data_IF_884131017305
#
_entry.id   IF_884131017305
#
_cell.length_a   1.000
_cell.length_b   1.000
_cell.length_c   1.000
_cell.angle_alpha   90.00
_cell.angle_beta   90.00
_cell.angle_gamma   90.00
#
_symmetry.space_group_name_H-M   'P 1'
#
loop_
_entity.id
_entity.type
_entity.pdbx_description
1 polymer ?
#
# COMPACT_ATOMS: atom_id res chain seq x y z
N UNK A 1 11.77 25.84 -19.49
CA UNK A 1 12.12 24.61 -19.51
C UNK A 1 12.38 24.70 -18.10
N UNK A 2 11.30 23.40 -17.38
CA UNK A 2 11.98 22.59 -15.66
C UNK A 2 13.09 22.23 -15.56
N UNK A 3 13.77 23.15 -14.86
CA UNK A 3 15.58 22.07 -14.28
C UNK A 3 15.09 21.24 -13.35
N UNK A 4 14.20 19.84 -13.90
CA UNK A 4 13.63 18.42 -13.22
C UNK A 4 14.61 17.98 -13.23
N UNK A 5 16.10 17.79 -11.80
CA UNK A 5 16.83 17.00 -12.11
C UNK A 5 16.31 14.91 -12.59
N UNK A 6 16.60 15.19 -13.71
CA UNK A 6 15.98 14.05 -14.75
C UNK A 6 16.62 12.23 -14.12
N UNK A 7 16.93 12.26 -13.16
CA UNK A 7 18.25 11.11 -12.53
C UNK A 7 17.72 11.60 -10.91
N UNK A 8 19.12 10.37 -10.15
CA UNK A 8 18.24 9.82 -8.80
C UNK A 8 19.02 10.98 -8.17
N UNK A 9 18.92 11.14 -6.90
CA UNK A 9 19.29 12.19 -6.16
C UNK A 9 20.86 11.90 -5.80
N UNK A 10 21.31 13.11 -5.51
CA UNK A 10 22.71 12.92 -5.25
C UNK A 10 23.16 11.73 -3.66
N UNK A 11 24.07 10.92 -3.69
CA UNK A 11 24.03 10.01 -2.45
C UNK A 11 24.43 11.50 -1.09
N UNK A 12 23.49 11.16 -0.45
CA UNK A 12 23.57 12.03 0.87
C UNK A 12 21.77 12.26 1.88
N UNK A 13 21.55 13.27 2.45
CA UNK A 13 19.92 12.72 3.25
C UNK A 13 18.71 12.93 2.06
N UNK A 14 18.26 11.64 3.06
CA UNK A 14 17.28 10.61 2.06
C UNK A 14 15.62 11.96 1.87
N UNK A 15 15.50 12.11 1.06
CA UNK A 15 14.00 13.30 0.86
C UNK A 15 13.12 12.41 0.72
N UNK A 16 13.10 10.84 0.98
CA UNK A 16 12.18 10.03 1.64
C UNK A 16 11.35 10.22 2.83
N UNK A 17 10.56 11.38 3.37
CA UNK A 17 10.55 11.69 4.77
C UNK A 17 9.17 10.15 5.45
N UNK A 18 8.00 11.04 4.35
CA UNK A 18 7.21 10.19 4.75
C UNK A 18 6.53 8.96 3.86
N UNK A 19 6.12 7.70 4.45
CA UNK A 19 5.52 6.47 3.56
C UNK A 19 3.94 7.02 2.76
N UNK A 20 3.79 7.32 1.56
CA UNK A 20 2.68 7.23 1.19
C UNK A 20 2.24 6.04 0.38
N UNK A 21 2.61 5.17 -0.33
CA UNK A 21 2.08 4.18 -0.44
C UNK A 21 3.85 2.66 -0.36
N UNK A 22 4.06 1.89 -0.16
CA UNK A 22 4.52 0.62 -0.40
C UNK A 22 4.23 -0.42 -1.36
N UNK A 23 5.78 -0.67 -2.13
CA UNK A 23 5.82 -1.32 -3.01
C UNK A 23 5.68 -3.04 -2.52
N UNK A 24 4.28 -3.59 -2.85
CA UNK A 24 3.98 -4.61 -2.52
C UNK A 24 4.08 -5.91 -3.38
N UNK A 25 4.10 -7.34 -2.76
CA UNK A 25 4.06 -8.53 -3.98
C UNK A 25 2.99 -9.31 -3.08
N UNK A 26 2.94 -9.95 -4.58
CA UNK A 26 1.78 -11.06 -4.35
C UNK A 26 2.14 -12.14 -3.34
N UNK A 27 1.15 -12.77 -2.50
CA UNK A 27 1.46 -13.71 -1.43
C UNK A 27 1.32 -15.28 -2.03
N UNK A 28 2.56 -15.94 -1.59
CA UNK A 28 3.13 -17.29 -1.68
C UNK A 28 1.65 -17.55 -2.40
N UNK A 29 2.25 -18.85 -3.91
CA UNK A 29 0.76 -19.41 -4.41
C UNK A 29 -0.44 -18.60 -4.70
N UNK A 30 -0.10 -17.32 -4.97
CA UNK A 30 -1.30 -16.77 -6.08
C UNK A 30 -0.98 -17.03 -7.29
N UNK A 31 -2.30 -16.89 -7.67
CA UNK A 31 -2.64 -17.00 -9.16
C UNK A 31 -1.78 -15.86 -9.94
N UNK A 32 -1.54 -16.40 -11.27
CA UNK A 32 -0.55 -15.80 -12.09
C UNK A 32 -1.42 -14.51 -12.82
N UNK A 33 -2.91 -14.21 -12.84
CA UNK A 33 -3.53 -13.13 -13.22
C UNK A 33 -3.64 -12.36 -12.47
N UNK A 34 -3.82 -12.61 -10.87
CA UNK A 34 -3.59 -12.16 -9.59
C UNK A 34 -2.28 -10.73 -9.34
N UNK A 35 -1.11 -11.97 -9.89
CA UNK A 35 0.09 -11.37 -9.83
C UNK A 35 0.41 -10.04 -10.78
N UNK A 36 -0.50 -10.08 -11.73
CA UNK A 36 -0.44 -8.85 -12.51
C UNK A 36 -0.45 -7.61 -11.86
N UNK A 37 -1.62 -7.56 -10.85
CA UNK A 37 -1.77 -6.14 -9.98
C UNK A 37 -0.56 -5.95 -9.23
N UNK A 38 0.48 -6.54 -9.25
CA UNK A 38 1.64 -6.18 -8.47
C UNK A 38 2.83 -5.94 -9.45
N UNK A 39 3.25 -7.01 -10.31
CA UNK A 39 4.02 -7.01 -11.18
C UNK A 39 4.34 -7.34 -12.47
N UNK A 40 4.54 -6.72 -13.79
CA UNK A 40 5.01 -7.17 -14.95
C UNK A 40 6.21 -8.04 -15.44
N UNK A 41 6.59 -9.37 -15.70
CA UNK A 41 7.62 -9.77 -15.63
C UNK A 41 7.99 -9.93 -17.27
N UNK A 42 8.92 -9.77 -17.90
CA UNK A 42 9.48 -9.58 -19.10
C UNK A 42 9.14 -10.89 -19.64
N UNK A 43 8.19 -11.24 -20.71
CA UNK A 43 8.04 -13.18 -21.09
C UNK A 43 9.76 -13.44 -21.20
N UNK A 44 10.81 -12.52 -21.67
CA UNK A 44 12.03 -13.06 -21.61
C UNK A 44 13.10 -13.77 -20.68
N UNK A 45 12.66 -13.23 -19.51
CA UNK A 45 12.94 -13.30 -18.33
C UNK A 45 13.66 -15.27 -18.21
N UNK A 46 14.55 -15.35 -18.12
CA UNK A 46 15.24 -16.88 -17.77
C UNK A 46 14.26 -17.54 -16.76
N UNK A 47 13.78 -16.64 -15.95
CA UNK A 47 12.86 -17.61 -14.54
C UNK A 47 12.17 -16.55 -14.39
N UNK A 48 11.05 -16.95 -13.54
CA UNK A 48 9.79 -16.03 -12.94
C UNK A 48 10.54 -15.33 -11.39
N UNK A 49 10.29 -13.73 -11.59
CA UNK A 49 10.66 -13.24 -9.95
C UNK A 49 9.96 -13.89 -8.63
N UNK A 50 10.79 -14.24 -7.42
CA UNK A 50 10.30 -14.62 -6.43
C UNK A 50 9.99 -14.03 -5.37
N UNK A 51 8.86 -13.82 -4.50
CA UNK A 51 9.01 -12.98 -3.25
C UNK A 51 8.84 -13.31 -2.24
N UNK A 52 10.06 -13.43 -1.49
CA UNK A 52 9.98 -14.45 -0.15
C UNK A 52 9.32 -13.33 1.03
N UNK A 53 8.87 -12.10 1.00
CA UNK A 53 7.85 -11.41 1.60
C UNK A 53 6.71 -10.51 0.62
N UNK A 54 5.78 -10.32 1.41
CA UNK A 54 5.16 -9.12 0.78
C UNK A 54 6.22 -7.75 0.31
N UNK A 55 6.89 -7.36 0.83
CA UNK A 55 7.90 -6.61 0.21
C UNK A 55 8.86 -6.15 -0.16
N UNK A 56 9.69 -7.52 -0.01
CA UNK A 56 11.17 -7.91 -0.67
C UNK A 56 10.40 -8.95 -1.76
N UNK A 57 11.52 -8.42 -3.13
CA UNK A 57 11.46 -8.92 -4.22
C UNK A 57 12.86 -9.94 -4.75
N UNK A 58 13.37 -10.74 -5.31
CA UNK A 58 14.04 -11.47 -6.17
C UNK A 58 14.01 -12.13 -7.71
N UNK A 59 15.17 -10.98 -8.21
CA UNK A 59 15.04 -11.06 -9.74
C UNK A 59 16.24 -11.69 -10.12
N UNK A 60 16.27 -12.40 -10.90
CA UNK A 60 17.29 -13.00 -11.67
C UNK A 60 18.36 -12.17 -12.25
N UNK A 61 19.37 -12.91 -12.84
CA UNK A 61 20.26 -11.91 -13.65
C UNK A 61 19.55 -11.83 -15.10
N UNK A 62 20.53 -11.10 -15.83
CA UNK A 62 19.42 -10.54 -16.89
C UNK A 62 18.18 -9.98 -17.27
N UNK A 63 17.33 -9.93 -16.38
CA UNK A 63 16.01 -9.83 -16.46
C UNK A 63 15.71 -8.49 -16.52
N UNK A 64 13.86 -7.94 -16.73
CA UNK A 64 13.34 -6.98 -17.04
C UNK A 64 11.95 -7.13 -15.63
N UNK A 65 11.76 -6.25 -15.08
CA UNK A 65 10.29 -6.13 -14.30
C UNK A 65 10.01 -4.97 -14.19
N UNK A 66 8.74 -4.88 -14.41
CA UNK A 66 7.44 -3.59 -15.00
C UNK A 66 6.61 -3.39 -13.35
N UNK A 67 7.07 -2.62 -12.64
CA UNK A 67 5.98 -2.20 -11.99
C UNK A 67 4.62 -1.23 -11.65
N UNK A 68 4.64 -0.93 -13.35
CA UNK A 68 3.69 -0.55 -14.02
C UNK A 68 2.13 -0.88 -13.94
N UNK A 69 2.23 -1.24 -12.69
CA UNK A 69 0.50 -2.01 -12.00
C UNK A 69 -0.43 -1.28 -11.05
N UNK A 70 -1.27 -1.79 -10.73
CA UNK A 70 -2.29 -0.96 -10.26
C UNK A 70 -1.77 -1.03 -8.67
N UNK A 71 -1.09 -1.52 -8.03
CA UNK A 71 -0.62 -1.74 -6.92
C UNK A 71 0.91 -1.00 -6.64
N UNK A 72 2.12 -0.89 -7.85
CA UNK A 72 2.81 -0.76 -7.65
C UNK A 72 3.33 1.14 -7.92
N UNK A 73 2.17 1.36 -8.98
CA UNK A 73 2.65 2.69 -9.75
C UNK A 73 1.71 3.71 -8.80
N UNK A 74 2.30 4.58 -8.89
CA UNK A 74 1.52 5.73 -7.71
C UNK A 74 0.93 6.64 -8.65
N UNK A 75 -0.22 6.99 -8.06
CA UNK A 75 -1.78 7.74 -9.28
C UNK A 75 -1.37 8.67 -9.34
N UNK A 76 -0.36 9.91 -9.44
CA UNK A 76 0.16 11.07 -9.76
C UNK A 76 -0.84 12.02 -10.23
N UNK A 77 -1.56 11.73 -10.57
CA UNK A 77 -3.06 13.39 -10.92
C UNK A 77 -3.78 13.47 -9.74
N UNK A 78 -4.13 12.36 -9.29
CA UNK A 78 -5.14 12.31 -7.76
C UNK A 78 -4.38 12.78 -6.31
N UNK A 79 -3.12 12.59 -6.55
CA UNK A 79 -1.94 13.32 -5.11
C UNK A 79 -1.76 14.33 -5.68
N UNK A 80 -1.35 15.17 -6.97
CA UNK A 80 -1.46 16.47 -7.30
C UNK A 80 -2.52 17.29 -7.13
N UNK A 81 -4.28 16.48 -7.29
CA UNK A 81 -5.22 17.56 -7.12
C UNK A 81 -5.67 17.73 -6.15
N UNK A 82 -5.37 16.64 -5.04
CA UNK A 82 -6.23 16.52 -3.59
C UNK A 82 -5.08 16.34 -2.46
N UNK A 83 -3.89 16.77 -2.45
CA UNK A 83 -2.76 16.64 -1.90
C UNK A 83 -2.42 17.90 -1.52
N UNK A 84 -1.58 18.52 -0.93
CA UNK A 84 -0.63 19.91 -0.82
C UNK A 84 0.89 19.18 -1.64
N UNK A 85 1.15 18.18 -1.51
CA UNK A 85 2.57 17.70 -2.12
C UNK A 85 2.90 18.62 -3.88
N UNK A 86 3.70 18.78 -3.99
CA UNK A 86 4.53 19.21 -5.05
C UNK A 86 5.26 18.30 -5.77
N UNK A 87 6.11 17.93 -4.99
CA UNK A 87 6.99 16.04 -5.52
C UNK A 87 6.48 14.94 -4.85
N UNK A 88 6.61 13.76 -5.48
CA UNK A 88 6.88 12.45 -4.63
C UNK A 88 8.09 11.89 -4.87
N UNK A 89 8.97 11.00 -3.77
CA UNK A 89 10.18 10.32 -3.78
C UNK A 89 9.46 8.93 -3.92
N UNK A 90 10.10 8.34 -4.47
CA UNK A 90 10.44 7.05 -5.17
C UNK A 90 12.04 6.75 -4.30
N UNK A 91 11.70 5.80 -3.24
CA UNK A 91 12.92 4.92 -3.04
C UNK A 91 13.13 3.61 -3.13
N UNK A 92 14.33 2.94 -3.76
CA UNK A 92 14.42 1.62 -4.08
C UNK A 92 15.94 1.26 -3.41
N UNK A 93 15.71 0.03 -2.20
CA UNK A 93 16.53 -0.43 -1.54
C UNK A 93 16.72 -1.41 -2.10
N UNK A 94 18.18 -1.84 -2.51
CA UNK A 94 18.13 -3.06 -3.11
C UNK A 94 20.03 -3.64 -3.40
N UNK A 95 19.95 -5.20 -2.94
CA UNK A 95 21.82 -5.72 -3.06
C UNK A 95 21.69 -6.05 -4.91
N UNK A 96 22.99 -6.57 -5.27
CA UNK A 96 22.87 -6.84 -6.52
C UNK A 96 23.22 -5.63 -7.38
N UNK A 97 23.64 -5.89 -8.85
CA UNK A 97 23.33 -4.49 -9.86
C UNK A 97 22.40 -4.80 -10.63
N UNK A 98 21.76 -3.15 -10.55
CA UNK A 98 20.30 -3.31 -11.52
C UNK A 98 20.47 -1.72 -12.11
N UNK A 99 19.43 -1.36 -12.95
CA UNK A 99 19.15 -0.15 -13.35
C UNK A 99 17.99 -0.18 -13.28
N UNK A 100 17.00 1.14 -12.51
CA UNK A 100 16.13 1.43 -11.77
C UNK A 100 16.22 2.88 -13.02
N UNK A 101 14.67 2.82 -13.54
CA UNK A 101 13.82 3.45 -14.91
C UNK A 101 12.64 4.08 -14.28
N UNK A 102 12.64 5.52 -14.21
CA UNK A 102 11.46 5.85 -13.75
C UNK A 102 11.08 6.69 -15.03
N UNK A 103 8.97 6.52 -14.88
CA UNK A 103 8.12 7.11 -15.71
C UNK A 103 7.51 7.31 -15.73
N UNK A 104 6.66 8.18 -16.62
CA UNK A 104 5.12 8.61 -16.15
C UNK A 104 4.46 8.45 -17.41
N UNK A 105 3.20 8.71 -17.16
CA UNK A 105 1.70 8.26 -18.29
C UNK A 105 1.02 9.96 -18.43
N UNK A 106 0.74 10.65 -19.45
CA UNK A 106 0.13 11.31 -19.48
C UNK A 106 -1.00 10.86 -19.31
N UNK A 107 -2.50 11.94 -19.59
CA UNK A 107 -3.53 11.39 -19.40
C UNK A 107 -4.50 10.54 -20.53
N UNK A 108 -3.20 10.71 -21.63
CA UNK A 108 -3.81 10.12 -22.85
C UNK A 108 -3.46 8.40 -22.34
N UNK A 109 -2.44 8.26 -21.73
CA UNK A 109 -1.67 6.90 -21.44
C UNK A 109 -0.42 6.66 -22.13
N UNK A 110 0.11 8.27 -22.75
CA UNK A 110 1.32 7.83 -23.24
C UNK A 110 2.26 8.17 -22.50
N UNK A 111 3.21 7.01 -22.52
CA UNK A 111 4.30 7.25 -21.40
C UNK A 111 5.78 7.57 -22.06
N UNK A 112 6.05 8.11 -21.11
CA UNK A 112 6.93 8.99 -20.97
C UNK A 112 8.39 8.76 -20.09
N UNK A 113 9.22 8.93 -20.29
CA UNK A 113 10.54 8.74 -19.22
C UNK A 113 11.01 9.94 -18.26
N UNK A 114 10.83 9.42 -17.51
CA UNK A 114 11.61 10.49 -16.05
C UNK A 114 12.52 10.89 -15.97
N UNK A 115 13.53 9.52 -15.93
CA UNK A 115 15.42 9.68 -15.64
C UNK A 115 15.32 8.11 -15.27
N UNK A 116 16.43 7.55 -14.83
CA UNK A 116 17.13 6.17 -14.86
C UNK A 116 18.41 6.41 -14.01
N UNK A 117 19.12 5.71 -13.27
CA UNK A 117 19.85 5.52 -12.81
C UNK A 117 20.28 4.08 -12.44
N UNK A 118 21.67 3.89 -12.40
CA UNK A 118 22.06 2.27 -11.89
C UNK A 118 22.39 2.63 -10.68
N UNK A 119 22.46 1.27 -9.63
CA UNK A 119 22.25 1.09 -8.46
C UNK A 119 23.51 -0.08 -8.62
N UNK A 120 24.25 -0.35 -7.04
CA UNK A 120 25.00 -1.30 -7.24
C UNK A 120 25.80 -1.57 -5.86
N UNK A 121 24.82 -2.74 -5.11
CA UNK A 121 25.41 -2.45 -3.74
C UNK A 121 27.05 -3.22 -3.77
N UNK A 122 28.04 -2.43 -3.14
CA UNK A 122 29.40 -3.07 -3.16
C UNK A 122 29.76 -4.36 -2.60
N UNK A 123 29.05 -4.88 -1.51
CA UNK A 123 28.26 -6.41 -1.02
C UNK A 123 27.12 -6.46 -1.06
N UNK A 124 26.82 -7.97 -1.12
CA UNK A 124 25.78 -8.52 -0.79
C UNK A 124 25.10 -8.46 0.42
N UNK A 125 25.72 -7.97 1.45
CA UNK A 125 25.72 -8.04 3.36
C UNK A 125 25.00 -6.55 3.10
N UNK A 126 25.19 -5.01 2.23
CA UNK A 126 24.89 -4.05 2.88
C UNK A 126 24.27 -3.47 1.48
N UNK A 127 22.46 -3.09 1.81
CA UNK A 127 21.93 -3.02 0.38
C UNK A 127 22.57 -1.37 0.51
N UNK A 128 21.82 -0.73 -1.03
CA UNK A 128 22.44 0.51 -1.63
C UNK A 128 20.89 0.73 -1.83
N UNK A 129 20.37 1.82 -1.84
CA UNK A 129 19.27 2.85 -2.41
C UNK A 129 19.62 3.63 -3.47
N UNK A 130 18.40 4.11 -4.19
CA UNK A 130 18.46 4.88 -5.01
C UNK A 130 16.78 5.55 -5.01
N UNK A 131 17.36 7.14 -5.12
CA UNK A 131 15.84 7.82 -4.32
C UNK A 131 16.11 8.93 -6.02
N UNK A 132 14.37 9.09 -6.49
CA UNK A 132 14.20 9.74 -7.46
C UNK A 132 13.07 10.78 -6.85
N UNK A 133 13.05 12.10 -6.65
CA UNK A 133 12.32 13.15 -6.85
C UNK A 133 11.37 13.99 -8.12
N UNK A 134 10.03 13.37 -8.15
CA UNK A 134 9.49 13.32 -9.09
C UNK A 134 8.38 15.22 -8.98
N UNK A 135 8.17 15.51 -9.58
CA UNK A 135 7.67 17.11 -10.21
C UNK A 135 5.86 16.60 -10.87
N UNK A 136 4.76 16.71 -9.65
CA UNK A 136 3.61 16.54 -9.97
C UNK A 136 2.60 17.51 -10.48
N UNK A 137 3.64 18.46 -11.03
CA UNK A 137 3.34 20.17 -11.91
C UNK A 137 2.39 19.40 -13.35
N UNK A 138 2.81 18.10 -13.85
CA UNK A 138 2.44 18.09 -15.36
C UNK A 138 1.54 17.30 -15.12
N UNK A 139 0.87 16.32 -14.21
CA UNK A 139 -0.61 15.59 -14.07
C UNK A 139 -1.43 16.16 -13.47
N UNK A 140 -2.13 17.40 -14.52
CA UNK A 140 -3.55 18.19 -14.30
C UNK A 140 -4.34 17.42 -14.61
N UNK A 141 -4.71 16.86 -15.94
CA UNK A 141 -5.99 16.10 -16.65
C UNK A 141 -5.83 14.36 -15.95
N UNK A 142 -4.55 14.08 -15.43
CA UNK A 142 -4.18 12.37 -15.53
C UNK A 142 -2.62 12.10 -15.97
N UNK A 143 -2.66 11.14 -15.36
CA UNK A 143 -1.34 10.28 -15.91
C UNK A 143 -0.50 9.50 -14.04
N UNK A 144 0.15 8.76 -14.15
CA UNK A 144 0.83 7.78 -13.30
C UNK A 144 2.38 7.90 -13.38
N UNK A 145 2.66 7.57 -12.23
CA UNK A 145 4.28 7.54 -12.46
C UNK A 145 4.49 5.83 -11.95
N UNK A 146 5.45 5.23 -12.49
CA UNK A 146 5.86 4.03 -11.99
C UNK A 146 7.31 3.77 -12.18
N UNK A 147 8.15 2.57 -11.73
CA UNK A 147 9.76 2.18 -12.07
C UNK A 147 9.41 1.31 -12.83
N UNK A 148 10.68 0.76 -13.22
CA UNK A 148 11.30 -0.39 -13.82
C UNK A 148 12.34 -0.72 -13.60
N UNK A 149 12.61 -1.99 -13.11
CA UNK A 149 13.93 -2.49 -12.75
C UNK A 149 14.81 -4.07 -13.92
N UNK A 150 15.92 -3.21 -14.33
CA UNK A 150 16.45 -4.00 -15.20
C UNK A 150 17.99 -4.92 -14.49
N UNK A 151 17.48 -5.52 -14.36
CA UNK A 151 18.90 -6.40 -13.41
C UNK A 151 20.40 -6.95 -14.39
N UNK A 152 21.48 -6.20 -13.95
CA UNK A 152 22.83 -6.79 -14.53
C UNK A 152 22.84 -8.32 -13.80
N UNK A 153 23.24 -8.27 -12.34
CA UNK A 153 23.70 -9.46 -11.61
C UNK A 153 21.85 -10.32 -10.96
N UNK A 154 21.91 -10.73 -10.40
CA UNK A 154 20.75 -11.38 -9.52
C UNK A 154 20.53 -10.28 -8.69
N UNK A 155 19.48 -9.60 -7.99
CA UNK A 155 18.90 -8.35 -7.42
C UNK A 155 18.07 -9.09 -6.42
N UNK A 156 18.17 -8.18 -4.79
CA UNK A 156 17.07 -8.46 -4.28
C UNK A 156 17.03 -7.45 -3.95
N UNK A 157 15.51 -6.67 -4.35
CA UNK A 157 14.96 -5.44 -3.70
C UNK A 157 14.36 -5.83 -2.55
N UNK A 158 14.68 -5.20 -1.15
CA UNK A 158 14.42 -5.02 0.18
C UNK A 158 13.12 -4.69 0.50
N UNK A 159 13.40 -2.77 -0.24
CA UNK A 159 12.11 -2.40 -0.02
C UNK A 159 12.03 -1.42 -0.78
N UNK A 160 10.96 -1.10 -1.49
CA UNK A 160 10.56 0.18 -1.83
C UNK A 160 9.68 1.14 -2.05
N UNK A 161 9.22 2.49 -1.95
CA UNK A 161 8.31 2.75 -1.39
C UNK A 161 8.14 4.41 -2.16
N UNK A 162 7.10 4.58 -1.93
CA UNK A 162 6.61 6.30 -2.73
C UNK A 162 6.12 6.84 -0.90
N UNK A 163 7.44 8.07 -1.19
CA UNK A 163 7.08 9.28 -0.10
C UNK A 163 7.00 10.62 -0.23
N UNK A 164 6.59 11.48 0.67
CA UNK A 164 6.45 12.62 0.65
C UNK A 164 7.73 13.19 1.08
N UNK A 165 7.88 14.22 0.17
CA UNK A 165 9.50 14.99 1.09
C UNK A 165 9.40 15.55 2.21
N UNK A 166 8.29 15.50 3.07
CA UNK A 166 8.26 16.30 4.34
C UNK A 166 6.82 15.46 5.15
N UNK A 167 7.19 15.39 6.55
CA UNK A 167 6.44 15.00 7.61
C UNK A 167 4.42 15.09 7.37
N UNK A 168 3.69 13.44 7.15
CA UNK A 168 2.28 13.86 7.29
C UNK A 168 1.66 14.68 8.43
N UNK A 169 1.10 15.27 7.94
CA UNK A 169 0.02 16.25 9.22
C UNK A 169 -0.69 15.56 10.08
N UNK A 170 -0.95 16.06 11.40
CA UNK A 170 -2.01 15.62 11.73
C UNK A 170 -1.54 13.91 12.48
N UNK A 171 -2.73 13.03 13.37
CA UNK A 171 -2.47 11.76 13.89
C UNK A 171 -3.57 11.29 13.32
N UNK A 172 -2.51 9.74 12.53
CA UNK A 172 -3.59 8.91 12.14
C UNK A 172 -3.74 8.03 13.81
N UNK A 173 -5.28 7.81 13.73
CA UNK A 173 -6.31 7.96 14.63
C UNK A 173 -7.42 6.93 14.32
N UNK A 174 -7.31 5.71 14.09
CA UNK A 174 -8.36 5.47 12.93
C UNK A 174 -9.31 4.34 13.59
N UNK A 175 -10.54 5.13 13.55
CA UNK A 175 -11.88 3.91 13.79
C UNK A 175 -12.17 3.30 12.27
N UNK A 176 -12.22 2.27 12.63
CA UNK A 176 -12.70 1.14 11.53
C UNK A 176 -14.17 0.63 11.61
N UNK A 177 -15.10 0.64 10.62
CA UNK A 177 -16.37 0.39 11.24
C UNK A 177 -16.37 -0.44 10.06
N UNK A 178 -17.01 -2.08 10.80
CA UNK A 178 -17.43 -3.11 9.94
C UNK A 178 -19.13 -3.41 10.16
N UNK A 179 -20.11 -3.09 9.84
CA UNK A 179 -21.44 -3.45 9.81
C UNK A 179 -21.18 -5.42 9.25
N UNK A 180 -22.25 -5.91 9.87
CA UNK A 180 -22.27 -7.32 9.41
C UNK A 180 -23.87 -8.01 10.24
N UNK A 181 -23.89 -8.71 8.88
CA UNK A 181 -25.37 -9.80 9.19
C UNK A 181 -25.29 -10.64 8.64
N UNK A 182 -25.16 -12.19 9.27
CA UNK A 182 -25.22 -13.27 9.28
C UNK A 182 -24.02 -14.02 8.59
N UNK A 183 -23.12 -13.35 8.42
CA UNK A 183 -21.15 -13.41 7.80
C UNK A 183 -20.38 -13.66 8.75
N UNK A 184 -20.20 -15.01 10.01
CA UNK A 184 -19.76 -14.75 10.86
C UNK A 184 -18.22 -15.22 10.56
N UNK A 185 -18.03 -15.44 9.47
CA UNK A 185 -16.69 -16.40 9.11
C UNK A 185 -16.37 -15.26 8.45
N UNK A 186 -16.80 -14.69 7.52
CA UNK A 186 -16.26 -13.06 6.88
C UNK A 186 -15.95 -11.94 7.73
N UNK A 187 -16.63 -11.86 8.46
CA UNK A 187 -16.63 -10.52 9.47
C UNK A 187 -15.49 -11.31 10.61
N UNK A 188 -15.02 -12.79 11.25
CA UNK A 188 -13.70 -12.87 11.30
C UNK A 188 -12.80 -12.89 10.63
N UNK A 189 -12.92 -13.13 9.66
CA UNK A 189 -11.67 -12.99 8.32
C UNK A 189 -10.87 -11.24 8.58
N UNK A 190 -12.30 -10.51 8.30
CA UNK A 190 -11.94 -9.04 7.91
C UNK A 190 -11.26 -8.43 9.33
N UNK A 191 -11.80 -8.92 10.35
CA UNK A 191 -11.13 -8.42 11.89
C UNK A 191 -9.49 -9.19 11.99
N UNK A 192 -9.22 -10.09 11.58
CA UNK A 192 -7.66 -10.67 11.41
C UNK A 192 -6.72 -10.36 10.49
N UNK A 193 -7.41 -9.62 9.67
CA UNK A 193 -6.89 -8.88 8.37
C UNK A 193 -6.15 -7.45 8.96
N UNK A 194 -7.25 -6.85 9.46
CA UNK A 194 -6.67 -5.62 10.07
C UNK A 194 -5.15 -5.29 11.18
N UNK A 195 -5.20 -6.63 11.55
CA UNK A 195 -3.66 -6.62 12.41
C UNK A 195 -2.47 -7.95 11.76
N UNK A 196 -3.17 -8.09 10.34
CA UNK A 196 -1.95 -8.68 9.50
C UNK A 196 -0.27 -8.14 9.58
N UNK A 197 -0.88 -6.79 9.52
CA UNK A 197 0.20 -5.75 8.52
C UNK A 197 0.64 -4.90 10.37
N UNK A 198 1.67 -4.65 10.93
CA UNK A 198 2.03 -3.94 11.70
C UNK A 198 2.21 -2.49 11.69
N UNK A 199 2.17 -2.22 10.60
CA UNK A 199 2.12 -0.50 9.86
C UNK A 199 0.48 0.06 10.21
N UNK A 200 -0.35 -1.21 9.70
CA UNK A 200 -1.71 -0.83 9.30
C UNK A 200 -2.09 -0.90 11.31
N UNK A 201 -2.10 -2.02 11.82
CA UNK A 201 -2.30 -2.34 13.19
C UNK A 201 -1.88 -0.74 14.28
N UNK A 202 -1.02 -0.15 13.81
CA UNK A 202 -0.46 0.91 14.52
C UNK A 202 -1.49 1.65 14.52
N UNK A 203 -2.32 2.36 13.33
CA UNK A 203 -3.03 3.30 13.17
C UNK A 203 -4.25 3.43 13.70
N UNK A 204 -4.88 2.11 14.24
CA UNK A 204 -6.50 1.44 14.10
C UNK A 204 -6.47 1.66 15.25
N UNK A 205 -6.93 2.49 15.88
CA UNK A 205 -7.13 2.62 17.44
C UNK A 205 -8.51 2.11 17.86
N UNK A 206 -9.40 2.27 16.84
CA UNK A 206 -10.88 1.32 17.13
C UNK A 206 -11.02 0.81 16.03
N UNK A 207 -12.37 -0.21 16.35
CA UNK A 207 -12.68 -1.35 15.37
C UNK A 207 -14.15 -1.49 15.99
N UNK A 208 -14.96 -1.23 15.09
CA UNK A 208 -16.54 -0.86 15.55
C UNK A 208 -17.15 -2.25 14.70
N UNK A 209 -18.03 -3.20 15.33
CA UNK A 209 -18.72 -4.15 14.57
C UNK A 209 -20.13 -4.15 14.98
N UNK A 210 -21.00 -3.57 14.17
CA UNK A 210 -22.10 -3.24 14.14
C UNK A 210 -23.17 -4.79 13.84
N UNK A 211 -22.77 -5.65 14.68
CA UNK A 211 -23.37 -7.06 14.34
C UNK A 211 -25.07 -7.11 14.77
N UNK A 212 -26.01 -7.06 12.86
CA UNK A 212 -27.08 -6.97 12.81
C UNK A 212 -28.13 -8.53 12.56
N UNK A 213 -26.98 -9.30 12.69
CA UNK A 213 -27.25 -10.74 12.39
C UNK A 213 -28.04 -11.27 13.05
N UNK A 214 -28.40 -12.64 13.26
CA UNK A 214 -28.99 -13.98 14.22
C UNK A 214 -27.53 -14.94 14.42
N UNK A 215 -26.89 -14.82 13.65
CA UNK A 215 -25.71 -15.91 13.54
C UNK A 215 -24.30 -14.74 13.87
N UNK A 216 -24.30 -14.96 15.07
CA UNK A 216 -22.94 -13.70 15.60
C UNK A 216 -21.76 -13.97 15.33
N UNK A 217 -20.67 -12.87 14.74
CA UNK A 217 -19.42 -12.95 14.64
C UNK A 217 -19.03 -13.60 15.81
N UNK A 218 -19.17 -12.93 17.20
CA UNK A 218 -18.36 -13.49 18.24
C UNK A 218 -19.10 -14.69 18.73
N UNK A 219 -19.69 -15.79 17.65
CA UNK A 219 -19.77 -17.07 18.25
C UNK A 219 -18.97 -17.89 17.41
N UNK A 220 -18.61 -17.49 16.26
CA UNK A 220 -17.34 -18.15 15.62
C UNK A 220 -16.25 -18.49 16.08
N UNK A 221 -15.88 -20.15 15.73
CA UNK A 221 -14.26 -20.26 16.20
C UNK A 221 -13.23 -19.87 15.94
N UNK A 222 -13.34 -18.70 14.83
CA UNK A 222 -12.37 -18.52 14.99
C UNK A 222 -11.97 -17.20 15.56
N UNK A 223 -13.22 -16.37 16.02
CA UNK A 223 -13.40 -15.41 16.77
C UNK A 223 -12.59 -14.56 17.88
N UNK A 224 -11.92 -15.43 19.02
CA UNK A 224 -11.01 -15.32 19.88
C UNK A 224 -9.57 -14.91 19.69
N UNK A 225 -9.59 -15.86 18.46
CA UNK A 225 -7.72 -15.44 17.86
C UNK A 225 -8.16 -14.51 16.98
N UNK A 226 -9.13 -13.55 16.99
CA UNK A 226 -8.89 -12.50 15.65
C UNK A 226 -8.90 -11.26 16.77
N UNK A 227 -9.82 -11.70 17.69
CA UNK A 227 -10.53 -10.40 18.31
C UNK A 227 -9.01 -10.19 19.70
N UNK A 228 -8.38 -11.11 19.82
CA UNK A 228 -6.94 -11.18 20.54
C UNK A 228 -5.84 -9.77 19.93
N UNK A 229 -5.93 -9.65 18.72
CA UNK A 229 -4.71 -8.70 18.12
C UNK A 229 -5.54 -7.45 18.46
N UNK A 230 -7.04 -7.45 18.22
CA UNK A 230 -7.50 -5.82 18.49
C UNK A 230 -7.53 -5.58 20.30
N UNK A 231 -7.48 -6.59 20.96
CA UNK A 231 -7.56 -6.13 22.12
C UNK A 231 -9.02 -5.01 22.19
N UNK A 232 -8.42 -4.78 23.67
CA UNK A 232 -9.80 -3.49 23.98
C UNK A 232 -10.04 -2.15 23.01
N UNK A 233 -9.86 -2.08 21.38
CA UNK A 233 -9.92 -1.25 20.68
C UNK A 233 -10.90 -2.21 20.11
N UNK A 234 -11.76 -3.20 20.07
CA UNK A 234 -12.61 -3.78 19.25
C UNK A 234 -13.83 -4.24 20.06
N UNK A 235 -15.08 -3.40 19.70
CA UNK A 235 -16.27 -3.42 20.11
C UNK A 235 -17.67 -3.60 19.39
N UNK A 236 -18.22 -4.34 19.85
CA UNK A 236 -19.45 -5.63 19.05
C UNK A 236 -20.51 -4.94 19.68
N UNK A 237 -21.44 -4.22 18.66
CA UNK A 237 -22.56 -3.36 18.88
C UNK A 237 -23.97 -4.40 18.63
N UNK A 238 -24.28 -5.33 19.12
CA UNK A 238 -26.12 -6.03 18.47
C UNK A 238 -27.25 -4.73 18.59
N UNK A 239 -27.62 -4.84 17.23
CA UNK A 239 -29.01 -4.55 16.82
C UNK A 239 -29.71 -4.90 15.85
N UNK A 240 -31.38 -4.51 15.72
CA UNK A 240 -32.20 -5.19 15.50
C UNK A 240 -31.06 -4.82 13.17
N UNK A 241 -31.87 -5.67 12.65
CA UNK A 241 -31.49 -5.27 10.80
C UNK A 241 -32.00 -3.99 10.53
N UNK A 242 -31.36 -2.84 10.41
CA UNK A 242 -31.59 -1.67 9.66
C UNK A 242 -30.40 -1.79 8.29
N UNK A 243 -30.14 -2.44 7.91
CA UNK A 243 -29.75 -2.65 6.71
C UNK A 243 -28.15 -1.76 6.82
N UNK A 244 -27.78 -1.12 5.36
CA UNK A 244 -26.44 -0.57 5.39
C UNK A 244 -26.24 0.44 6.16
N UNK A 245 -27.42 1.69 5.84
CA UNK A 245 -27.60 2.69 6.75
C UNK A 245 -27.28 3.03 8.35
N UNK A 246 -28.26 1.60 8.83
CA UNK A 246 -27.84 1.49 10.22
C UNK A 246 -27.19 1.14 10.46
N UNK A 247 -26.12 0.53 10.09
CA UNK A 247 -24.97 -0.29 10.47
C UNK A 247 -23.74 1.11 10.30
N UNK A 248 -23.64 1.32 9.07
CA UNK A 248 -22.66 2.60 8.64
C UNK A 248 -22.79 3.66 10.04
N UNK A 249 -24.61 3.76 10.38
CA UNK A 249 -24.77 4.87 11.02
C UNK A 249 -24.73 4.62 12.65
N UNK A 250 -24.54 3.77 12.59
CA UNK A 250 -24.45 2.89 14.24
C UNK A 250 -22.70 2.68 14.63
N UNK A 251 -21.82 2.67 13.42
CA UNK A 251 -20.47 2.64 13.41
C UNK A 251 -20.15 4.43 13.19
N UNK A 252 -20.25 5.35 12.75
CA UNK A 252 -20.23 7.09 12.92
C UNK A 252 -20.79 7.22 14.26
N UNK A 253 -21.77 7.12 14.71
CA UNK A 253 -21.99 7.61 16.06
C UNK A 253 -21.49 6.79 17.61
N UNK A 254 -20.54 5.53 17.02
CA UNK A 254 -19.74 4.80 18.45
C UNK A 254 -18.77 5.66 18.00
N UNK A 255 -18.12 5.94 16.56
CA UNK A 255 -17.04 6.72 16.68
C UNK A 255 -16.73 8.22 17.11
N UNK A 256 -18.09 8.49 17.15
CA UNK A 256 -17.93 10.09 17.22
C UNK A 256 -18.54 10.23 19.15
N UNK A 257 -19.02 9.29 19.95
CA UNK A 257 -19.38 9.01 20.86
C UNK A 257 -18.45 8.81 21.96
N UNK A 258 -18.08 7.78 21.65
CA UNK A 258 -17.47 6.67 22.58
C UNK A 258 -16.04 7.07 22.12
N UNK A 259 -14.82 7.16 21.20
CA UNK A 259 -13.78 7.41 20.96
C UNK A 259 -13.08 8.91 20.54
N UNK A 260 -11.59 9.11 20.69
CA UNK A 260 -11.04 9.96 19.98
C UNK A 260 -10.72 10.39 18.77
N UNK A 261 -10.95 9.01 17.90
CA UNK A 261 -10.45 9.04 16.62
C UNK A 261 -11.03 10.33 15.66
N UNK A 262 -9.73 10.56 14.60
CA UNK A 262 -9.64 11.48 13.85
C UNK A 262 -10.24 10.89 12.61
N UNK A 263 -10.44 9.66 11.66
CA UNK A 263 -10.65 9.42 10.87
C UNK A 263 -11.46 8.23 10.98
N UNK A 264 -13.05 8.22 10.44
CA UNK A 264 -13.97 6.70 10.48
C UNK A 264 -13.17 6.74 9.06
N UNK A 265 -13.05 5.20 9.12
CA UNK A 265 -13.16 4.28 7.91
C UNK A 265 -14.46 3.42 7.87
N UNK A 266 -15.27 3.17 6.96
CA UNK A 266 -15.94 2.27 6.21
C UNK A 266 -16.05 1.33 5.59
N UNK A 267 -15.99 0.25 6.40
CA UNK A 267 -15.38 -1.52 5.60
C UNK A 267 -16.40 -1.75 5.37
N UNK A 268 -16.15 -3.12 4.91
CA UNK A 268 -17.54 -4.05 4.67
C UNK A 268 -16.88 -5.46 5.47
N UNK A 269 -18.13 -6.78 5.60
CA UNK A 269 -17.38 -7.51 6.32
C UNK A 269 -17.43 -8.88 4.99
N UNK A 270 -17.79 -8.68 3.52
CA UNK A 270 -17.41 -9.43 2.70
C UNK A 270 -16.29 -9.28 1.71
N UNK A 271 -15.10 -8.70 2.55
CA UNK A 271 -14.04 -8.42 1.41
C UNK A 271 -12.88 -9.30 1.98
N UNK A 272 -11.80 -8.74 0.65
CA UNK A 272 -10.14 -9.25 0.97
C UNK A 272 -9.94 -7.82 0.94
N UNK A 273 -9.11 -7.84 1.96
CA UNK A 273 -8.50 -6.58 2.63
C UNK A 273 -7.24 -6.72 1.84
N UNK A 274 -6.75 -5.87 1.06
CA UNK A 274 -4.84 -5.43 0.72
C UNK A 274 -4.41 -4.64 1.91
N UNK A 275 -4.19 -5.03 3.18
CA UNK A 275 -3.42 -4.18 4.34
C UNK A 275 -3.23 -2.35 3.73
N UNK A 276 -1.98 -2.43 2.60
CA UNK A 276 -1.80 -1.21 2.69
C UNK A 276 -2.46 -0.07 2.23
N UNK A 277 -3.54 -0.80 1.44
CA UNK A 277 -4.51 0.17 0.95
C UNK A 277 -4.89 1.11 2.07
N UNK A 278 -5.33 0.35 3.41
CA UNK A 278 -5.52 1.14 4.68
C UNK A 278 -4.75 2.70 4.49
N UNK A 279 -3.52 2.78 4.74
CA UNK A 279 -2.31 3.30 4.72
C UNK A 279 -2.77 4.33 3.56
N UNK A 280 -2.95 4.23 2.12
CA UNK A 280 -3.20 4.89 1.54
C UNK A 280 -4.18 5.77 1.18
N UNK A 281 -5.03 5.71 2.08
CA UNK A 281 -6.69 6.13 2.05
C UNK A 281 -6.42 7.69 2.90
N UNK A 282 -5.55 8.08 3.69
CA UNK A 282 -4.88 8.93 4.35
C UNK A 282 -3.85 9.23 3.99
N UNK A 283 -3.85 10.86 3.43
CA UNK A 283 -2.18 11.54 2.89
C UNK A 283 -1.22 12.05 4.58
#
# INVERSE_FOLDING_TARGET
>A
MSDIPSGALDAGESRAVSLLARVILPRPGEPLDVRKLYLVEDPTNARRAHAPTRTTLEIGTESGISFATYFNAFPASYWRRWSTLKTVVLRVELTGTARVDVYRSKATGARITVGGAPVSSGDASEPAAVEFEIDLAPFEDGGWIWFDITSDTAVRVHSAGWYAPTPAPGRANVAVGIPTFNRPSDCVNALAALTSDPLVDEVISAVIVSDQGTSKAKDHPGFEAAAAGLGDRLSIHNQPNLGGSGGYSRVMYEALKNTDCEQILFMDDDIRIEPDSILRAWP
#
